data_IF_327100894546
#
_entry.id   IF_327100894546
#
_cell.length_a   1.000
_cell.length_b   1.000
_cell.length_c   1.000
_cell.angle_alpha   90.00
_cell.angle_beta   90.00
_cell.angle_gamma   90.00
#
_symmetry.space_group_name_H-M   'P 1'
#
loop_
_entity.id
_entity.type
_entity.pdbx_description
1 polymer ?
#
# COMPACT_ATOMS: atom_id res chain seq x y z
N UNK A 1 -7.18 -38.10 -7.82
CA UNK A 1 -7.37 -37.61 -6.61
C UNK A 1 -6.09 -36.44 -7.39
N UNK A 2 -6.93 -35.61 -7.21
CA UNK A 2 -5.34 -33.98 -7.24
C UNK A 2 -5.19 -33.79 -6.07
N UNK A 3 -4.24 -33.65 -5.64
CA UNK A 3 -3.76 -33.25 -4.14
C UNK A 3 -3.26 -31.91 -3.90
N UNK A 4 -4.77 -31.01 -3.93
CA UNK A 4 -4.51 -30.16 -3.89
C UNK A 4 -3.42 -29.30 -2.53
N UNK A 5 -2.40 -28.92 -3.20
CA UNK A 5 -1.37 -28.71 -1.94
C UNK A 5 -1.43 -26.92 -1.97
N UNK A 6 -1.75 -26.40 -0.88
CA UNK A 6 -1.96 -24.91 -0.43
C UNK A 6 -0.38 -24.63 -0.99
N UNK A 7 -0.81 -23.75 -1.88
CA UNK A 7 0.40 -22.72 -2.02
C UNK A 7 1.20 -22.49 -0.91
N UNK A 8 2.69 -21.73 -0.25
CA UNK A 8 3.63 -21.47 0.54
C UNK A 8 2.61 -20.43 1.13
N UNK A 9 2.32 -19.11 0.05
CA UNK A 9 2.00 -17.83 0.30
C UNK A 9 0.91 -17.71 0.08
N UNK A 10 -0.14 -18.78 0.54
CA UNK A 10 -1.48 -18.61 0.66
C UNK A 10 -1.63 -17.63 1.78
N UNK A 11 -1.06 -17.44 2.82
CA UNK A 11 -1.31 -16.77 3.95
C UNK A 11 -1.39 -15.73 3.90
N UNK A 12 -0.17 -15.36 2.18
CA UNK A 12 0.16 -13.92 1.82
C UNK A 12 -0.36 -13.32 1.42
N UNK A 13 -1.91 -14.37 0.60
CA UNK A 13 -2.67 -13.21 -0.40
C UNK A 13 -3.84 -12.99 0.23
N UNK A 14 -4.33 -11.04 -0.27
CA UNK A 14 -5.64 -11.45 0.32
C UNK A 14 -6.58 -12.07 -0.20
N UNK A 15 -7.63 -12.59 0.01
CA UNK A 15 -9.09 -12.80 -0.60
C UNK A 15 -9.78 -12.30 -1.94
N UNK A 16 -10.21 -12.07 -2.68
CA UNK A 16 -10.81 -11.66 -3.45
C UNK A 16 -12.03 -10.83 -2.88
N UNK A 17 -12.20 -9.64 -3.09
CA UNK A 17 -13.27 -9.05 -2.53
C UNK A 17 -14.22 -7.73 -3.69
N UNK A 18 -15.62 -8.00 -3.87
CA UNK A 18 -15.97 -6.76 -4.84
C UNK A 18 -15.83 -5.48 -4.79
N UNK A 19 -15.95 -5.38 -3.17
CA UNK A 19 -16.30 -3.72 -2.91
C UNK A 19 -14.90 -3.46 -2.10
N UNK A 20 -14.30 -2.05 -1.67
CA UNK A 20 -13.59 -2.13 -0.47
C UNK A 20 -14.81 -1.67 0.85
N UNK A 21 -13.88 -2.19 1.73
CA UNK A 21 -14.42 -2.17 3.20
C UNK A 21 -13.41 -1.56 4.23
N UNK A 22 -13.42 -0.22 4.39
CA UNK A 22 -12.92 0.87 5.18
C UNK A 22 -12.64 0.31 6.63
N UNK A 23 -12.19 0.01 7.39
CA UNK A 23 -11.73 -0.58 8.74
C UNK A 23 -11.90 1.15 9.67
N UNK A 24 -11.53 0.71 10.95
CA UNK A 24 -11.37 1.73 12.38
C UNK A 24 -10.04 2.48 11.26
N UNK A 25 -10.47 3.42 11.21
CA UNK A 25 -9.28 4.84 10.84
C UNK A 25 -9.76 6.27 11.10
N UNK A 26 -8.89 7.32 11.38
CA UNK A 26 -9.19 8.64 11.82
C UNK A 26 -10.24 9.19 10.91
N UNK A 27 -10.97 10.09 11.87
CA UNK A 27 -12.30 10.94 10.88
C UNK A 27 -11.31 11.87 10.89
N UNK A 28 -10.29 12.37 10.33
CA UNK A 28 -9.85 13.13 9.57
C UNK A 28 -9.73 12.48 7.87
N UNK A 29 -9.73 11.39 8.13
CA UNK A 29 -9.72 10.68 7.10
C UNK A 29 -10.71 10.96 5.82
N UNK A 30 -10.59 11.40 4.33
CA UNK A 30 -11.34 11.54 3.34
C UNK A 30 -11.33 10.69 2.89
N UNK A 31 -12.57 9.64 2.76
CA UNK A 31 -12.73 8.06 2.26
C UNK A 31 -13.06 7.95 1.32
N UNK A 32 -13.88 9.52 0.51
CA UNK A 32 -14.94 9.05 -0.50
C UNK A 32 -14.82 8.65 -1.49
N UNK A 33 -13.59 8.11 -2.34
CA UNK A 33 -13.10 7.26 -3.42
C UNK A 33 -12.81 5.66 -2.96
N UNK A 34 -12.86 5.58 -1.86
CA UNK A 34 -12.54 4.06 -1.02
C UNK A 34 -13.27 3.00 -0.36
N UNK A 35 -13.92 3.59 0.62
CA UNK A 35 -15.14 2.65 1.30
C UNK A 35 -16.39 2.78 -0.46
N UNK A 36 -16.73 1.20 -0.20
CA UNK A 36 -18.06 0.62 -0.72
C UNK A 36 -17.84 0.54 -2.04
N UNK A 37 -16.40 1.71 -2.58
CA UNK A 37 -16.29 1.43 -4.34
C UNK A 37 -16.05 0.01 -4.80
N UNK A 38 -15.89 -0.42 -5.59
CA UNK A 38 -15.65 -1.55 -6.42
C UNK A 38 -14.33 -1.71 -6.72
N UNK A 39 -13.41 -2.77 -6.73
CA UNK A 39 -12.36 -3.14 -6.94
C UNK A 39 -11.91 -2.75 -8.14
N UNK A 40 -11.31 -1.25 -8.89
CA UNK A 40 -10.72 -1.18 -10.09
C UNK A 40 -9.68 -2.23 -9.90
N UNK A 41 -9.62 -3.16 -10.99
CA UNK A 41 -8.60 -4.06 -11.20
C UNK A 41 -7.30 -3.14 -11.82
N UNK A 42 -5.91 -3.47 -12.01
CA UNK A 42 -5.03 -2.79 -12.81
C UNK A 42 -5.10 -2.48 -14.33
N UNK A 43 -6.44 -3.38 -14.92
CA UNK A 43 -6.71 -2.98 -15.94
C UNK A 43 -7.80 -2.28 -16.21
N UNK A 44 -7.97 -1.46 -15.44
CA UNK A 44 -9.56 -0.61 -15.36
C UNK A 44 -9.58 0.63 -14.62
N UNK A 45 -8.55 1.28 -14.83
CA UNK A 45 -8.14 2.66 -14.40
C UNK A 45 -6.61 3.70 -14.69
N UNK A 46 -5.50 2.55 -14.86
CA UNK A 46 -4.30 3.22 -14.65
C UNK A 46 -3.48 3.52 -15.53
N UNK A 47 -4.15 3.29 -17.02
CA UNK A 47 -3.25 3.51 -17.72
C UNK A 47 -2.52 2.34 -18.47
N UNK A 48 -1.46 2.25 -19.02
CA UNK A 48 -0.79 1.44 -18.79
C UNK A 48 0.41 1.05 -17.87
N UNK A 49 0.24 -0.22 -17.43
CA UNK A 49 1.07 -1.12 -16.17
C UNK A 49 3.06 -0.38 -16.71
N UNK A 50 3.30 -0.05 -15.42
CA UNK A 50 4.99 0.12 -15.23
C UNK A 50 5.66 -0.60 -14.56
N UNK A 51 6.19 -1.68 -14.39
CA UNK A 51 6.73 -2.15 -13.74
C UNK A 51 8.71 -1.13 -13.52
N UNK A 52 8.89 -0.77 -12.54
CA UNK A 52 9.88 0.18 -12.04
C UNK A 52 10.89 -0.63 -11.56
N UNK A 53 12.21 -0.68 -11.49
CA UNK A 53 12.90 -1.52 -11.06
C UNK A 53 14.49 -0.48 -10.44
N UNK A 54 14.60 -0.24 -9.55
CA UNK A 54 15.27 0.35 -8.93
C UNK A 54 16.33 -0.12 -7.67
N UNK A 55 17.48 0.67 -8.21
CA UNK A 55 18.81 -0.34 -7.68
C UNK A 55 19.96 0.57 -7.02
N UNK A 56 19.85 0.41 -5.80
CA UNK A 56 21.56 1.23 -5.06
C UNK A 56 21.94 0.21 -4.61
N UNK A 57 23.57 0.57 -4.79
CA UNK A 57 24.83 -0.10 -4.19
C UNK A 57 25.40 0.56 -3.11
N UNK A 58 25.13 0.38 -1.95
CA UNK A 58 25.55 0.34 -0.89
C UNK A 58 27.39 -0.16 -0.35
N UNK A 59 28.19 1.02 -1.14
CA UNK A 59 29.82 0.87 -0.92
C UNK A 59 30.22 1.22 0.12
N UNK A 60 31.29 0.61 0.59
CA UNK A 60 32.21 0.28 1.68
C UNK A 60 31.43 0.64 3.27
N UNK A 61 30.56 -0.07 3.40
CA UNK A 61 29.14 -0.51 4.47
C UNK A 61 29.29 -1.98 4.40
N UNK A 62 29.34 -2.77 5.81
CA UNK A 62 29.10 -3.71 6.32
C UNK A 62 27.39 -3.69 6.82
N UNK A 63 26.80 -3.75 6.09
CA UNK A 63 25.39 -4.10 6.51
C UNK A 63 24.39 -4.67 6.15
N UNK A 64 23.87 -5.60 7.21
CA UNK A 64 22.48 -6.82 6.74
C UNK A 64 21.68 -6.63 5.76
N UNK A 65 21.08 -7.18 5.05
CA UNK A 65 19.46 -6.64 4.33
C UNK A 65 18.53 -6.56 5.28
N UNK A 66 18.48 -7.08 6.30
CA UNK A 66 17.38 -6.83 7.68
C UNK A 66 17.77 -5.68 8.09
N UNK A 67 18.94 -4.90 8.56
CA UNK A 67 19.51 -3.42 8.88
C UNK A 67 18.85 -2.42 8.41
N UNK A 68 19.47 -2.90 6.86
CA UNK A 68 18.28 -1.61 5.63
C UNK A 68 17.23 -1.52 5.76
N UNK A 69 16.76 -2.47 6.12
CA UNK A 69 14.75 -2.40 5.91
C UNK A 69 14.38 -2.00 7.18
N UNK A 70 15.08 -2.15 8.38
CA UNK A 70 14.63 -1.66 9.60
C UNK A 70 14.97 0.05 9.73
N UNK A 71 16.00 0.27 8.99
CA UNK A 71 16.60 1.83 8.96
C UNK A 71 15.38 2.31 8.55
N UNK A 72 14.84 1.81 7.00
CA UNK A 72 14.43 2.69 6.34
C UNK A 72 12.88 2.40 6.51
N UNK A 73 12.41 1.47 7.77
CA UNK A 73 11.12 1.40 7.98
C UNK A 73 10.71 2.60 9.22
N UNK A 74 12.03 3.17 9.63
CA UNK A 74 12.00 3.78 10.80
C UNK A 74 12.31 5.26 10.44
N UNK A 75 13.18 5.44 9.43
CA UNK A 75 13.33 6.95 8.62
C UNK A 75 11.98 6.92 7.35
N UNK A 76 11.82 6.37 7.29
CA UNK A 76 10.56 6.31 6.16
C UNK A 76 9.67 7.72 6.41
N UNK A 77 9.12 8.00 7.16
CA UNK A 77 8.51 8.89 7.46
C UNK A 77 8.40 10.10 7.42
N UNK A 78 10.02 10.31 7.37
CA UNK A 78 10.94 11.64 7.27
C UNK A 78 10.73 12.20 6.16
N UNK A 79 10.98 10.90 4.90
CA UNK A 79 11.41 11.44 3.45
C UNK A 79 9.68 11.70 2.99
N UNK A 80 8.39 11.38 4.29
CA UNK A 80 6.97 11.31 3.08
C UNK A 80 6.25 12.73 3.13
N UNK A 81 6.12 12.88 2.03
CA UNK A 81 5.91 14.86 1.40
C UNK A 81 5.07 15.08 2.55
N UNK A 82 5.34 16.81 3.04
CA UNK A 82 4.23 17.51 3.87
C UNK A 82 3.19 17.69 2.78
N UNK A 83 1.91 17.74 3.58
CA UNK A 83 0.74 17.29 3.09
C UNK A 83 -0.41 16.40 2.58
N UNK A 84 0.73 15.63 2.64
CA UNK A 84 -0.02 14.20 2.17
C UNK A 84 0.08 13.50 3.27
N UNK A 85 -1.41 12.87 3.58
CA UNK A 85 -1.46 11.89 4.68
C UNK A 85 -1.96 10.60 4.05
N UNK A 86 -1.08 9.35 5.08
CA UNK A 86 -1.48 8.22 5.11
C UNK A 86 -2.47 7.28 6.04
N UNK A 87 -3.32 7.13 5.87
CA UNK A 87 -4.81 6.03 7.22
C UNK A 87 -4.33 4.86 6.96
N UNK A 88 -3.89 3.92 7.38
CA UNK A 88 -3.98 2.62 7.71
C UNK A 88 -4.81 2.02 8.53
N UNK A 89 -4.58 0.93 8.35
CA UNK A 89 -5.58 0.11 9.24
C UNK A 89 -4.51 -0.25 10.63
N UNK A 90 -4.97 -0.54 11.73
CA UNK A 90 -4.12 -0.34 12.77
C UNK A 90 -3.46 -1.83 12.81
N UNK A 91 -4.06 -2.85 11.69
CA UNK A 91 -3.39 -4.11 11.59
C UNK A 91 -2.04 -4.16 11.06
N UNK A 92 -1.66 -3.04 10.22
CA UNK A 92 -0.72 -2.70 9.52
C UNK A 92 -0.50 -3.18 8.06
N UNK A 93 0.76 -3.33 7.18
CA UNK A 93 0.42 -3.52 6.17
C UNK A 93 0.27 -5.47 6.21
N UNK A 94 -0.83 -5.90 5.99
CA UNK A 94 -1.39 -7.24 5.67
C UNK A 94 -2.21 -7.13 4.41
N UNK A 95 -2.16 -8.51 4.24
CA UNK A 95 -2.97 -8.91 3.18
C UNK A 95 -4.63 -8.63 3.38
N UNK A 96 -5.21 -8.06 2.58
CA UNK A 96 -6.50 -7.35 2.53
C UNK A 96 -6.59 -6.01 3.26
N UNK A 97 -5.93 -5.73 3.94
CA UNK A 97 -5.95 -4.69 4.65
C UNK A 97 -6.06 -3.15 3.55
N UNK A 98 -7.02 -2.20 3.81
CA UNK A 98 -7.23 -1.26 3.17
C UNK A 98 -6.84 0.13 3.41
N UNK A 99 -6.05 1.01 3.23
CA UNK A 99 -5.24 2.36 3.66
C UNK A 99 -6.20 3.28 2.50
N UNK A 100 -6.26 4.59 3.49
CA UNK A 100 -6.85 5.67 2.82
C UNK A 100 -5.23 6.85 2.50
N UNK A 101 -5.19 7.17 1.48
CA UNK A 101 -4.48 8.66 1.05
C UNK A 101 -5.50 9.49 0.73
N UNK A 102 -4.57 10.61 1.55
CA UNK A 102 -5.13 12.08 1.53
C UNK A 102 -3.76 13.01 0.65
N UNK A 103 -3.94 13.23 -0.82
CA UNK A 103 -2.61 13.77 -1.07
C UNK A 103 -2.55 15.06 -1.63
N UNK A 104 -1.45 16.10 -1.20
CA UNK A 104 -1.53 17.15 -2.07
C UNK A 104 -0.99 17.22 -2.83
N UNK A 105 -1.49 17.85 -3.92
CA UNK A 105 -1.03 17.94 -5.55
C UNK A 105 -0.69 19.38 -5.73
N UNK A 106 0.30 19.37 -6.88
CA UNK A 106 0.50 20.78 -7.77
C UNK A 106 -0.36 21.63 -8.00
N UNK A 107 -0.66 22.82 -7.74
CA UNK A 107 -1.71 24.01 -8.27
C UNK A 107 -2.93 23.69 -6.77
N UNK A 108 -2.37 23.19 -5.42
CA UNK A 108 -3.71 23.12 -4.82
C UNK A 108 -4.43 22.11 -4.35
N UNK A 109 -4.43 21.67 -5.99
CA UNK A 109 -4.98 19.92 -6.22
C UNK A 109 -5.66 18.80 -4.94
N UNK A 110 -6.22 18.57 -4.42
CA UNK A 110 -6.47 17.29 -3.26
C UNK A 110 -6.88 16.24 -4.03
N UNK A 111 -5.91 15.30 -3.70
CA UNK A 111 -6.46 13.68 -4.51
C UNK A 111 -6.84 12.85 -3.09
N UNK A 112 -7.64 12.16 -2.63
CA UNK A 112 -8.35 10.94 -2.26
C UNK A 112 -8.38 9.80 -3.04
N UNK A 113 -7.37 8.71 -2.51
CA UNK A 113 -7.40 7.32 -2.95
C UNK A 113 -7.18 6.96 -1.95
N UNK A 114 -6.77 5.34 -2.22
CA UNK A 114 -7.19 4.22 -1.87
C UNK A 114 -5.93 3.18 -2.25
N UNK A 115 -5.63 2.02 -1.23
CA UNK A 115 -4.34 1.07 -1.03
C UNK A 115 -5.14 0.02 -0.45
N UNK A 116 -5.04 -1.29 -1.40
CA UNK A 116 -5.33 -2.59 -0.66
C UNK A 116 -4.19 -3.46 -1.19
N UNK A 117 -3.75 -4.15 0.29
CA UNK A 117 -2.80 -4.97 0.08
C UNK A 117 -3.18 -6.20 -0.37
N UNK A 118 -2.53 -6.65 -1.31
CA UNK A 118 -2.71 -7.73 -2.57
C UNK A 118 -2.36 -8.94 -2.03
#
# INVERSE_FOLDING_TARGET
MTNNKTPRNAASWAKPVDKFSVGDISTDAINLNVDGRRVAGPLYGFGQLWQKTYRIYLHGTEISPTAVVQEWKEKFPQFWPRGNNFYGSLKGVAPGEVAVLNLSMPGGMKLSTGIRVI
#
